data_IF_104704482132
#
_entry.id   IF_104704482132
#
_cell.length_a   1.000
_cell.length_b   1.000
_cell.length_c   1.000
_cell.angle_alpha   90.00
_cell.angle_beta   90.00
_cell.angle_gamma   90.00
#
_symmetry.space_group_name_H-M   'P 1'
#
loop_
_entity.id
_entity.type
_entity.pdbx_description
1 polymer ?
#
# COMPACT_ATOMS: atom_id res chain seq x y z
N UNK A 1 -18.53 25.55 -2.61
CA UNK A 1 -18.45 24.25 -2.43
C UNK A 1 -17.05 23.83 -2.46
N UNK A 2 -16.49 23.24 -1.29
CA UNK A 2 -15.30 23.10 -0.78
C UNK A 2 -14.95 21.54 -1.60
N UNK A 3 -13.68 21.59 -2.67
CA UNK A 3 -13.25 20.61 -3.48
C UNK A 3 -11.76 20.16 -2.61
N UNK A 4 -12.00 20.82 -1.48
CA UNK A 4 -10.67 19.89 -0.71
C UNK A 4 -10.79 19.72 0.88
N UNK A 5 -10.22 18.49 1.24
CA UNK A 5 -10.71 18.11 2.75
C UNK A 5 -9.65 16.96 2.80
N UNK A 6 -9.62 16.97 3.71
CA UNK A 6 -8.49 15.94 4.47
C UNK A 6 -9.20 15.12 5.84
N UNK A 7 -9.29 13.66 5.78
CA UNK A 7 -9.35 12.54 6.68
C UNK A 7 -8.15 12.07 7.12
N UNK A 8 -8.05 11.37 8.67
CA UNK A 8 -7.48 11.29 9.08
C UNK A 8 -8.30 10.03 9.88
N UNK A 9 -7.04 9.12 10.07
CA UNK A 9 -7.75 7.60 11.26
C UNK A 9 -6.09 6.96 11.33
N UNK A 10 -6.89 6.37 12.78
CA UNK A 10 -5.65 5.69 13.72
C UNK A 10 -6.37 3.90 13.82
N UNK A 11 -5.56 3.63 13.58
CA UNK A 11 -5.60 1.69 13.97
C UNK A 11 -4.57 1.32 14.79
N UNK A 12 -4.47 1.26 15.77
CA UNK A 12 -3.61 0.08 16.45
C UNK A 12 -3.47 -1.39 15.98
N UNK A 13 -1.85 -1.74 15.78
CA UNK A 13 -1.52 -2.65 15.35
C UNK A 13 -1.06 -3.18 16.67
N UNK A 14 -1.24 -4.60 16.61
CA UNK A 14 -0.45 -6.13 17.07
C UNK A 14 0.92 -6.46 17.11
N UNK A 15 1.20 -5.52 15.79
CA UNK A 15 2.72 -6.16 14.82
C UNK A 15 3.37 -4.69 15.31
N UNK A 16 4.78 -4.94 14.88
CA UNK A 16 6.20 -3.86 15.11
C UNK A 16 5.28 -3.14 13.93
N UNK A 17 5.56 -1.74 13.67
CA UNK A 17 5.27 -0.79 12.56
C UNK A 17 6.36 -0.83 11.86
N UNK A 18 8.04 -1.20 11.90
CA UNK A 18 8.85 -1.56 10.75
C UNK A 18 8.33 -2.27 9.89
N UNK A 19 8.29 -3.55 10.31
CA UNK A 19 7.37 -4.68 9.30
C UNK A 19 6.43 -4.36 8.71
N UNK A 20 5.20 -3.44 9.27
CA UNK A 20 4.06 -2.57 8.18
C UNK A 20 4.61 -2.05 7.36
N UNK A 21 5.64 -1.00 7.62
CA UNK A 21 6.29 0.11 6.92
C UNK A 21 6.96 -0.56 5.77
N UNK A 22 7.78 -1.32 6.50
CA UNK A 22 8.58 -2.43 5.10
C UNK A 22 7.61 -2.91 3.94
N UNK A 23 6.45 -4.02 4.25
CA UNK A 23 5.62 -4.27 3.56
C UNK A 23 5.21 -3.42 2.66
N UNK A 24 4.72 -2.27 2.95
CA UNK A 24 4.23 -1.08 2.31
C UNK A 24 5.34 -0.79 1.12
N UNK A 25 6.71 -0.39 1.71
CA UNK A 25 7.91 0.02 1.17
C UNK A 25 8.53 -0.13 0.11
N UNK A 26 8.70 -1.73 0.28
CA UNK A 26 9.36 -2.40 -0.60
C UNK A 26 9.16 -3.65 -0.74
N UNK A 27 7.69 -4.36 -0.01
CA UNK A 27 7.50 -5.29 -0.31
C UNK A 27 5.99 -5.71 -0.88
N UNK A 28 5.41 -4.62 -1.72
CA UNK A 28 3.77 -4.24 -1.41
C UNK A 28 3.09 -5.40 -2.32
N UNK A 29 3.99 -6.21 -3.20
CA UNK A 29 3.35 -7.22 -3.92
C UNK A 29 2.62 -8.15 -2.56
N UNK A 30 3.19 -8.68 -1.86
CA UNK A 30 2.66 -9.42 -0.39
C UNK A 30 2.04 -9.78 -0.36
N UNK A 31 1.09 -7.85 0.00
CA UNK A 31 -0.26 -7.68 0.05
C UNK A 31 -1.50 -8.53 -0.70
N UNK A 32 -0.92 -8.72 -2.02
CA UNK A 32 -2.07 -9.57 -2.73
C UNK A 32 -2.29 -11.19 -2.25
N UNK A 33 -1.18 -11.97 -1.05
CA UNK A 33 -1.20 -13.08 -0.47
C UNK A 33 -1.98 -13.14 0.71
N UNK A 34 -1.69 -11.42 1.43
CA UNK A 34 -2.17 -11.40 2.80
C UNK A 34 -3.77 -10.77 2.62
N UNK A 35 -4.34 -10.13 1.91
CA UNK A 35 -5.55 -10.11 1.37
C UNK A 35 -5.90 -9.85 -0.32
N UNK A 36 -5.92 -11.06 -0.25
CA UNK A 36 -6.82 -11.38 -2.16
C UNK A 36 -7.76 -10.90 -2.32
N UNK A 37 -8.96 -10.65 -1.29
CA UNK A 37 -10.21 -10.47 -1.55
C UNK A 37 -10.15 -8.88 -1.75
N UNK A 38 -9.09 -7.95 -0.93
CA UNK A 38 -9.07 -6.54 -1.35
C UNK A 38 -7.79 -6.51 -2.59
N UNK A 39 -7.08 -6.84 -2.50
CA UNK A 39 -5.77 -6.89 -3.34
C UNK A 39 -5.85 -7.82 -3.88
N UNK A 40 -5.74 -8.07 -5.63
CA UNK A 40 -5.56 -8.94 -6.32
C UNK A 40 -4.48 -8.97 -7.20
N UNK A 41 -3.93 -8.01 -7.28
CA UNK A 41 -2.31 -7.59 -8.47
C UNK A 41 -1.65 -6.28 -7.67
N UNK A 42 -0.32 -6.54 -7.79
CA UNK A 42 0.66 -5.15 -7.25
C UNK A 42 1.53 -5.26 -8.42
N UNK A 43 1.54 -4.43 -9.25
CA UNK A 43 2.97 -4.24 -10.91
C UNK A 43 3.68 -3.26 -10.39
N UNK A 44 4.87 -3.53 -10.39
CA UNK A 44 6.12 -2.48 -10.56
C UNK A 44 5.79 -1.79 -11.89
N UNK A 45 5.18 -0.76 -12.13
CA UNK A 45 5.43 -0.39 -13.74
C UNK A 45 6.43 0.88 -14.01
N UNK A 46 7.17 1.72 -12.84
CA UNK A 46 8.43 2.10 -13.33
C UNK A 46 8.99 2.83 -11.83
N UNK A 47 10.33 2.70 -12.28
CA UNK A 47 11.66 2.47 -10.68
C UNK A 47 11.65 1.59 -10.28
N UNK A 48 12.20 1.64 -8.84
CA UNK A 48 12.27 0.37 -8.33
C UNK A 48 11.13 0.13 -6.85
N UNK A 49 11.43 -0.71 -6.17
CA UNK A 49 10.29 -0.88 -4.96
C UNK A 49 10.67 -0.15 -3.78
N UNK A 50 10.56 0.73 -3.56
CA UNK A 50 10.67 1.41 -1.88
C UNK A 50 11.70 2.28 -2.50
N UNK A 51 11.84 2.84 -3.83
CA UNK A 51 12.69 4.45 -3.93
C UNK A 51 11.61 5.00 -4.66
N UNK A 52 12.31 6.60 -3.66
CA UNK A 52 11.28 7.78 -4.21
C UNK A 52 10.66 7.62 -5.61
N UNK A 53 9.16 7.73 -6.55
CA UNK A 53 9.41 8.17 -7.19
C UNK A 53 8.99 6.64 -8.00
N UNK A 54 8.93 5.46 -7.79
CA UNK A 54 8.83 4.38 -8.15
C UNK A 54 6.88 4.56 -8.61
N UNK A 55 6.55 4.01 -9.81
CA UNK A 55 5.37 3.93 -10.18
C UNK A 55 4.48 2.33 -9.69
N UNK A 56 3.49 2.36 -9.09
CA UNK A 56 3.32 0.80 -8.73
C UNK A 56 1.52 1.09 -9.74
N UNK A 57 0.76 0.08 -10.11
CA UNK A 57 0.02 -0.38 -10.51
C UNK A 57 -0.50 -1.00 -9.13
N UNK A 58 -1.58 -0.66 -8.83
CA UNK A 58 -2.75 -1.64 -7.68
C UNK A 58 -3.81 -2.13 -8.74
N UNK A 59 -4.49 -3.08 -8.87
CA UNK A 59 -5.50 -4.06 -8.98
C UNK A 59 -6.29 -3.93 -7.60
N UNK A 60 -7.64 -3.78 -7.50
CA UNK A 60 -8.47 -4.34 -5.78
C UNK A 60 -9.78 -4.13 -6.05
N UNK A 61 -10.69 -4.32 -5.06
CA UNK A 61 -12.08 -4.02 -5.42
C UNK A 61 -12.47 -3.80 -3.95
N UNK A 62 -13.44 -2.40 -3.82
CA UNK A 62 -13.74 -1.87 -2.37
C UNK A 62 -14.78 -2.52 -1.67
#
# INVERSE_FOLDING_TARGET
MALAGKLIGYVQISKTGDVFHDLFRHSPHKMVAMTPDKVHDCELHEGERGAVGSVITWHYTH
#
